data_IF_138445728217
#
_entry.id   IF_138445728217
#
_cell.length_a   1.000
_cell.length_b   1.000
_cell.length_c   1.000
_cell.angle_alpha   90.00
_cell.angle_beta   90.00
_cell.angle_gamma   90.00
#
_symmetry.space_group_name_H-M   'P 1'
#
loop_
_entity.id
_entity.type
_entity.pdbx_description
1 polymer ?
#
# COMPACT_ATOMS: atom_id res chain seq x y z
N UNK A 1 -13.24 8.34 37.63
CA UNK A 1 -12.40 7.88 37.03
C UNK A 1 -12.15 6.79 36.18
N UNK A 2 -11.43 6.41 35.32
CA UNK A 2 -11.23 5.59 34.17
C UNK A 2 -10.29 4.62 35.12
N UNK A 3 -10.95 3.45 34.93
CA UNK A 3 -10.30 2.34 35.83
C UNK A 3 -9.61 1.31 35.06
N UNK A 4 -8.64 1.06 35.40
CA UNK A 4 -7.69 -0.08 35.14
C UNK A 4 -8.24 -1.64 34.23
N UNK A 5 -9.58 -1.66 35.05
CA UNK A 5 -10.70 -2.89 34.99
C UNK A 5 -11.18 -2.23 33.81
N UNK A 6 -11.64 -1.25 33.37
CA UNK A 6 -12.67 -0.83 32.25
C UNK A 6 -11.58 -0.80 31.16
N UNK A 7 -10.70 -0.69 30.82
CA UNK A 7 -9.38 -0.51 30.11
C UNK A 7 -9.16 -2.20 29.94
N UNK A 8 -8.95 -2.76 30.89
CA UNK A 8 -9.15 -4.69 30.30
C UNK A 8 -10.54 -5.21 30.02
N UNK A 9 -11.15 -4.59 29.64
CA UNK A 9 -12.84 -5.06 29.30
C UNK A 9 -12.84 -4.75 27.86
N UNK A 10 -12.23 -3.57 27.61
CA UNK A 10 -12.49 -3.46 26.26
C UNK A 10 -11.34 -3.79 25.43
N UNK A 11 -9.53 -4.08 25.97
CA UNK A 11 -9.11 -5.28 25.47
C UNK A 11 -9.77 -6.53 25.57
N UNK A 12 -10.61 -7.18 26.03
CA UNK A 12 -10.99 -8.62 25.98
C UNK A 12 -12.07 -8.84 25.00
N UNK A 13 -12.44 -7.61 24.60
CA UNK A 13 -13.95 -7.22 23.97
C UNK A 13 -13.39 -7.48 22.48
N UNK A 14 -12.21 -6.56 22.53
CA UNK A 14 -11.06 -6.09 20.91
C UNK A 14 -10.67 -7.49 20.69
N UNK A 15 -10.18 -8.03 21.36
CA UNK A 15 -9.10 -9.18 21.36
C UNK A 15 -9.97 -10.80 21.40
N UNK A 16 -11.23 -10.53 21.69
CA UNK A 16 -12.40 -11.84 22.01
C UNK A 16 -11.60 -13.10 22.93
N UNK A 17 -11.01 -12.44 23.80
CA UNK A 17 -10.16 -13.01 24.80
C UNK A 17 -11.52 -12.93 25.75
N UNK A 18 -11.63 -14.12 27.02
CA UNK A 18 -12.32 -13.98 28.34
C UNK A 18 -11.61 -12.83 29.15
N UNK A 19 -12.64 -12.02 29.73
CA UNK A 19 -12.22 -11.06 30.38
C UNK A 19 -10.72 -11.27 31.63
N UNK A 20 -11.71 -12.58 31.82
CA UNK A 20 -10.35 -13.46 33.08
C UNK A 20 -9.47 -13.60 32.55
N UNK A 21 -8.80 -14.33 31.48
CA UNK A 21 -7.66 -14.52 30.80
C UNK A 21 -6.86 -12.73 30.50
N UNK A 22 -7.16 -11.53 30.61
CA UNK A 22 -6.89 -10.74 30.44
C UNK A 22 -6.80 -9.99 31.70
N UNK A 23 -7.67 -10.33 32.75
CA UNK A 23 -7.18 -9.86 33.93
C UNK A 23 -6.70 -10.34 34.92
N UNK A 24 -5.95 -11.51 34.76
CA UNK A 24 -5.10 -12.78 34.84
C UNK A 24 -3.63 -12.34 34.90
N UNK A 25 -3.83 -11.13 34.00
CA UNK A 25 -2.33 -11.49 33.00
C UNK A 25 -2.14 -9.69 32.70
N UNK A 26 -2.02 -9.05 34.30
CA UNK A 26 -1.20 -7.73 33.91
C UNK A 26 -0.03 -7.32 33.81
N UNK A 27 0.54 -8.19 33.44
CA UNK A 27 2.15 -7.59 33.20
C UNK A 27 2.23 -8.25 31.83
N UNK A 28 1.50 -8.43 30.44
CA UNK A 28 1.23 -9.31 29.49
C UNK A 28 0.96 -7.52 29.07
N UNK A 29 1.88 -7.83 27.61
CA UNK A 29 1.43 -7.01 27.01
C UNK A 29 0.64 -7.25 25.58
N UNK A 30 -0.24 -5.91 24.76
CA UNK A 30 -1.42 -5.91 23.87
C UNK A 30 -1.17 -6.83 23.71
N UNK A 31 0.32 -6.68 22.83
CA UNK A 31 0.79 -7.81 21.60
C UNK A 31 0.43 -9.52 22.23
N UNK A 32 1.10 -9.45 23.05
CA UNK A 32 0.81 -10.72 23.87
C UNK A 32 0.02 -11.72 23.96
N UNK A 33 -1.15 -10.43 23.98
CA UNK A 33 -2.51 -11.18 23.64
C UNK A 33 -3.44 -11.51 22.57
N UNK A 34 -2.21 -11.08 21.53
CA UNK A 34 -2.31 -11.24 19.99
C UNK A 34 -3.24 -9.96 19.17
N UNK A 35 -2.97 -8.98 20.09
CA UNK A 35 -2.97 -7.21 19.40
C UNK A 35 -2.70 -7.11 18.13
N UNK A 36 -2.67 -6.36 17.53
CA UNK A 36 -2.11 -5.76 16.22
C UNK A 36 -1.98 -3.61 16.79
N UNK A 37 -1.46 -3.28 15.92
CA UNK A 37 -1.17 -1.81 16.04
C UNK A 37 -2.87 -1.50 15.44
N UNK A 38 -3.78 -1.77 14.68
CA UNK A 38 -5.26 -1.54 14.36
C UNK A 38 -5.54 -1.77 15.49
N UNK A 39 -5.73 -2.79 15.81
CA UNK A 39 -6.89 -3.38 17.34
C UNK A 39 -6.44 -2.28 18.61
N UNK A 40 -5.22 -1.99 18.60
CA UNK A 40 -4.91 -1.20 19.73
C UNK A 40 -5.27 0.65 19.36
N UNK A 41 -5.42 0.63 18.09
CA UNK A 41 -5.59 2.29 17.42
C UNK A 41 -7.29 1.92 18.16
N UNK A 42 -7.99 0.67 17.40
CA UNK A 42 -9.44 0.52 17.99
C UNK A 42 -9.92 0.14 19.63
N UNK A 43 -9.25 0.27 20.27
CA UNK A 43 -9.08 -0.07 21.51
C UNK A 43 -8.82 1.33 21.94
N UNK A 44 -8.24 2.30 21.69
CA UNK A 44 -7.61 3.75 22.01
C UNK A 44 -9.32 4.35 21.58
N UNK A 45 -9.67 4.23 20.55
CA UNK A 45 -11.32 5.03 20.21
C UNK A 45 -12.46 4.56 21.17
N UNK A 46 -12.36 3.17 21.40
CA UNK A 46 -13.39 2.57 22.33
C UNK A 46 -13.35 3.07 24.00
N UNK A 47 -11.82 3.49 24.25
CA UNK A 47 -11.48 3.80 25.40
C UNK A 47 -12.25 5.65 25.49
N UNK A 48 -11.92 6.40 24.72
CA UNK A 48 -12.24 7.45 24.50
C UNK A 48 -13.47 7.60 24.04
N UNK A 49 -14.28 6.90 23.47
CA UNK A 49 -15.71 7.05 23.43
C UNK A 49 -16.57 6.52 24.80
N UNK A 50 -16.11 5.92 25.27
CA UNK A 50 -16.55 5.35 27.14
C UNK A 50 -16.12 6.88 27.92
N UNK A 51 -14.88 7.00 27.96
CA UNK A 51 -14.72 8.12 28.83
C UNK A 51 -15.53 9.30 28.61
N UNK A 52 -15.80 9.85 26.96
CA UNK A 52 -16.92 11.34 27.06
C UNK A 52 -18.13 10.66 27.14
N UNK A 53 -18.96 9.23 27.34
CA UNK A 53 -20.03 9.19 27.57
C UNK A 53 -20.35 9.29 29.20
N UNK A 54 -19.44 8.81 30.08
CA UNK A 54 -18.87 8.74 31.43
C UNK A 54 -19.15 10.56 31.93
N UNK A 55 -18.88 10.93 31.13
CA UNK A 55 -18.29 12.39 31.23
C UNK A 55 -16.95 12.73 32.41
N UNK A 56 -16.21 11.35 32.12
CA UNK A 56 -15.30 11.77 32.95
C UNK A 56 -13.85 12.17 31.88
N UNK A 57 -13.73 13.58 32.47
CA UNK A 57 -11.92 14.43 31.97
C UNK A 57 -11.27 13.44 32.24
N UNK A 58 -10.48 12.80 31.20
CA UNK A 58 -9.40 12.41 31.19
C UNK A 58 -8.35 12.87 31.69
N UNK A 59 -8.01 13.39 32.64
CA UNK A 59 -7.25 14.87 33.41
C UNK A 59 -6.20 15.06 32.82
N UNK A 60 -5.64 16.06 32.05
CA UNK A 60 -4.80 16.56 32.14
C UNK A 60 -3.52 16.66 33.18
N UNK A 61 -2.33 15.52 32.37
CA UNK A 61 -1.11 15.72 32.68
C UNK A 61 -0.59 14.81 31.80
N UNK A 62 -0.98 13.54 31.44
CA UNK A 62 -0.81 12.45 30.20
C UNK A 62 -1.34 11.59 29.78
N UNK A 63 -1.79 12.92 28.74
CA UNK A 63 -2.76 12.43 27.56
C UNK A 63 -1.96 11.09 26.96
N UNK A 64 -2.10 9.62 27.24
CA UNK A 64 -1.72 9.09 25.68
C UNK A 64 -3.00 9.26 25.00
N UNK A 65 -2.66 9.78 23.80
CA UNK A 65 -2.82 10.32 22.42
C UNK A 65 -2.46 8.84 21.60
N UNK A 66 -3.53 8.57 20.54
CA UNK A 66 -2.95 7.43 19.69
C UNK A 66 -1.65 7.68 19.45
N UNK A 67 -0.76 8.81 19.52
CA UNK A 67 0.55 9.07 18.93
C UNK A 67 1.34 7.86 20.19
N UNK A 68 1.09 8.46 21.43
CA UNK A 68 2.13 7.66 22.18
C UNK A 68 1.55 6.35 22.44
N UNK A 69 0.47 5.95 21.57
CA UNK A 69 -0.42 4.32 21.53
C UNK A 69 0.67 3.78 20.66
N UNK A 70 0.94 4.51 19.64
CA UNK A 70 1.48 4.26 18.41
C UNK A 70 2.91 4.03 18.86
N UNK A 71 3.81 5.19 19.68
CA UNK A 71 4.88 5.24 19.99
C UNK A 71 5.37 3.70 20.76
N UNK A 72 4.23 3.07 22.13
CA UNK A 72 4.56 2.50 22.85
C UNK A 72 4.49 0.98 22.02
N UNK A 73 3.57 0.93 21.07
CA UNK A 73 3.37 -0.23 19.80
C UNK A 73 5.18 -0.31 18.58
N UNK A 74 5.72 1.13 18.62
CA UNK A 74 6.25 1.10 17.57
C UNK A 74 8.13 0.73 18.75
N UNK A 75 8.15 1.01 20.27
CA UNK A 75 8.89 0.82 21.03
C UNK A 75 8.85 -0.63 21.20
N UNK A 76 7.65 -0.97 21.39
CA UNK A 76 7.67 -2.59 21.27
C UNK A 76 8.09 -3.72 20.63
N UNK A 77 7.86 -3.32 19.46
CA UNK A 77 8.12 -3.45 17.88
C UNK A 77 10.14 -3.36 18.12
N UNK A 78 10.41 -2.21 18.07
CA UNK A 78 11.93 -1.79 18.54
C UNK A 78 12.90 -2.92 19.47
N UNK A 79 11.83 -3.30 20.38
CA UNK A 79 12.11 -4.13 21.16
C UNK A 79 12.32 -5.39 21.01
N UNK A 80 11.04 -5.97 20.43
CA UNK A 80 11.03 -7.72 19.84
C UNK A 80 12.57 -7.83 18.79
N UNK A 81 12.80 -6.68 17.94
CA UNK A 81 13.59 -6.62 17.29
C UNK A 81 14.44 -6.45 17.68
N UNK A 82 15.12 -5.79 18.63
CA UNK A 82 16.49 -5.67 19.59
C UNK A 82 16.95 -6.98 20.17
N UNK A 83 15.62 -7.89 20.79
CA UNK A 83 15.67 -9.09 21.60
C UNK A 83 15.59 -10.28 20.88
N UNK A 84 15.67 -10.15 19.18
CA UNK A 84 15.75 -10.97 18.23
C UNK A 84 14.36 -12.03 18.55
N UNK A 85 13.05 -11.64 19.17
CA UNK A 85 11.94 -12.91 18.86
C UNK A 85 11.13 -12.47 17.93
N UNK A 86 10.83 -13.55 17.62
CA UNK A 86 9.75 -13.78 15.98
C UNK A 86 8.27 -13.02 16.91
N UNK A 87 7.37 -12.36 16.09
CA UNK A 87 5.89 -12.41 16.36
C UNK A 87 5.44 -13.62 16.22
N UNK A 88 4.87 -13.68 17.02
CA UNK A 88 3.61 -15.57 16.78
C UNK A 88 2.77 -15.22 15.44
N UNK A 89 2.70 -15.72 14.78
CA UNK A 89 2.02 -15.92 13.81
C UNK A 89 0.49 -16.17 13.98
N UNK A 90 -0.22 -15.36 13.85
CA UNK A 90 -1.68 -15.57 13.84
C UNK A 90 -2.36 -17.23 13.27
N UNK A 91 -3.10 -17.65 14.64
CA UNK A 91 -3.45 -19.03 13.86
C UNK A 91 -4.86 -18.89 12.72
N UNK A 92 -4.75 -19.82 11.87
CA UNK A 92 -5.69 -19.71 10.87
C UNK A 92 -7.41 -19.52 11.41
N UNK A 93 -7.36 -19.53 12.36
CA UNK A 93 -9.04 -18.96 13.39
C UNK A 93 -8.81 -17.87 13.37
N UNK A 94 -8.23 -17.26 13.43
CA UNK A 94 -8.26 -15.56 13.38
C UNK A 94 -8.54 -14.88 12.30
N UNK A 95 -8.07 -15.20 11.17
CA UNK A 95 -8.47 -14.61 10.15
C UNK A 95 -9.90 -14.68 9.29
N UNK A 96 -11.15 -14.78 9.63
CA UNK A 96 -11.86 -14.90 9.88
C UNK A 96 -12.60 -13.78 10.37
N UNK A 97 -11.90 -13.52 11.50
CA UNK A 97 -13.09 -12.27 12.93
C UNK A 97 -11.88 -10.95 12.25
N UNK A 98 -11.17 -10.41 11.46
CA UNK A 98 -10.89 -9.29 11.02
C UNK A 98 -11.52 -9.03 9.95
N UNK A 99 -12.59 -9.67 9.17
CA UNK A 99 -13.05 -8.71 8.39
C UNK A 99 -14.27 -8.63 9.14
N UNK A 100 -14.91 -8.99 10.16
CA UNK A 100 -16.40 -8.56 10.48
C UNK A 100 -16.11 -7.24 11.52
N UNK A 101 -15.04 -7.23 12.60
CA UNK A 101 -15.11 -6.56 13.40
C UNK A 101 -14.47 -4.86 13.00
N UNK A 102 -14.09 -4.67 11.20
CA UNK A 102 -13.39 -3.18 10.72
C UNK A 102 -14.69 -2.45 10.32
N UNK A 103 -15.73 -3.62 10.13
CA UNK A 103 -17.22 -2.69 9.37
C UNK A 103 -17.68 -2.26 10.29
N UNK A 104 -17.65 -2.20 11.39
CA UNK A 104 -18.06 -1.13 12.59
C UNK A 104 -17.47 0.27 12.78
N UNK A 105 -16.30 0.24 12.70
CA UNK A 105 -15.25 0.77 12.78
C UNK A 105 -14.89 2.06 12.39
N UNK A 106 -15.23 1.67 11.04
CA UNK A 106 -15.20 2.57 9.62
C UNK A 106 -16.34 3.25 8.86
N UNK A 107 -17.24 3.15 9.79
CA UNK A 107 -18.86 4.05 9.45
C UNK A 107 -18.63 5.03 11.11
N UNK A 108 -17.83 5.34 11.49
CA UNK A 108 -17.68 6.46 12.79
C UNK A 108 -16.01 7.01 13.24
N UNK A 109 -15.39 7.15 11.99
CA UNK A 109 -14.13 7.64 11.94
C UNK A 109 -14.34 9.27 12.51
N UNK A 110 -13.95 10.17 13.88
CA UNK A 110 -14.78 11.21 13.56
C UNK A 110 -14.03 11.88 12.72
N UNK A 111 -14.46 13.32 12.41
CA UNK A 111 -14.20 14.53 11.44
C UNK A 111 -12.53 14.08 11.34
N UNK A 112 -12.12 14.25 10.36
CA UNK A 112 -10.99 14.63 9.85
C UNK A 112 -11.20 16.24 9.13
N UNK A 113 -10.52 16.88 9.91
CA UNK A 113 -10.24 18.24 9.47
C UNK A 113 -9.12 18.31 8.53
N UNK A 114 -10.43 18.68 7.29
CA UNK A 114 -9.60 18.99 5.82
C UNK A 114 -9.27 20.76 6.36
N UNK A 115 -8.10 21.04 5.95
CA UNK A 115 -7.26 22.22 6.73
C UNK A 115 -8.25 23.36 6.20
N UNK A 116 -8.06 24.48 7.41
CA UNK A 116 -8.87 25.92 7.22
C UNK A 116 -8.79 26.15 6.07
N UNK A 117 -9.26 26.71 5.75
CA UNK A 117 -9.30 28.19 4.39
C UNK A 117 -8.75 29.22 5.22
N UNK A 118 -8.27 30.49 4.56
CA UNK A 118 -8.06 31.55 4.50
C UNK A 118 -9.04 32.40 5.55
N UNK A 119 -9.89 32.07 5.08
CA UNK A 119 -11.31 32.80 5.73
C UNK A 119 -11.74 32.31 7.23
N UNK A 120 -10.95 31.38 7.40
CA UNK A 120 -11.34 31.12 8.96
C UNK A 120 -12.51 29.97 9.21
N UNK A 121 -13.25 29.53 8.09
CA UNK A 121 -14.39 28.48 7.87
C UNK A 121 -14.05 27.36 8.20
N UNK A 122 -14.20 26.53 9.68
CA UNK A 122 -14.09 25.12 9.71
C UNK A 122 -15.29 24.30 8.79
N UNK A 123 -14.26 23.85 7.87
CA UNK A 123 -15.26 22.39 7.14
C UNK A 123 -14.96 21.46 8.04
N UNK A 124 -16.19 20.76 8.09
CA UNK A 124 -16.29 19.16 9.12
C UNK A 124 -16.28 18.56 7.56
N UNK A 125 -15.35 17.67 7.31
CA UNK A 125 -15.35 17.03 6.26
C UNK A 125 -15.42 15.59 6.61
N UNK A 126 -16.29 14.95 6.13
CA UNK A 126 -16.67 13.17 6.80
C UNK A 126 -16.88 12.45 5.72
N UNK A 127 -15.91 11.76 5.79
CA UNK A 127 -15.05 10.41 4.90
C UNK A 127 -16.01 9.54 4.90
N UNK A 128 -16.58 9.31 3.94
CA UNK A 128 -18.06 8.20 3.72
C UNK A 128 -17.10 7.20 3.16
N UNK A 129 -17.57 5.97 3.73
CA UNK A 129 -17.44 4.36 3.15
C UNK A 129 -18.41 4.42 1.71
N UNK A 130 -17.61 4.86 0.52
CA UNK A 130 -18.64 3.84 -0.70
C UNK A 130 -18.60 2.68 -1.10
N UNK A 131 -17.50 1.87 -1.12
CA UNK A 131 -17.23 0.84 -1.36
C UNK A 131 -15.67 0.17 -0.31
N UNK A 132 -15.65 -1.29 -0.28
CA UNK A 132 -14.54 -1.81 -0.15
C UNK A 132 -14.41 -3.21 -0.74
N UNK A 133 -12.47 -3.48 -0.71
CA UNK A 133 -12.26 -4.11 -2.01
C UNK A 133 -11.43 -5.33 -0.86
N UNK A 134 -11.19 -6.38 -1.01
CA UNK A 134 -10.28 -6.99 -0.10
C UNK A 134 -9.33 -7.95 -0.98
N UNK A 135 -7.90 -7.55 -0.72
CA UNK A 135 -6.71 -7.94 -1.09
C UNK A 135 -6.02 -8.36 -0.34
N UNK A 136 -5.64 -9.70 -0.34
CA UNK A 136 -5.21 -10.90 0.35
C UNK A 136 -4.25 -10.38 1.27
N UNK A 137 -3.34 -9.37 1.73
CA UNK A 137 -2.47 -9.16 2.24
C UNK A 137 -2.29 -7.34 2.04
N UNK A 138 -1.38 -6.73 2.70
CA UNK A 138 -0.88 -5.62 3.19
C UNK A 138 -0.84 -4.64 1.78
N UNK A 139 -1.36 -3.32 1.48
CA UNK A 139 -1.52 -2.48 0.18
C UNK A 139 -0.30 -1.42 0.48
N UNK A 140 1.18 -2.03 0.35
CA UNK A 140 1.83 -1.00 0.34
C UNK A 140 2.16 0.04 -0.67
N UNK A 141 1.61 -0.69 -1.44
CA UNK A 141 2.32 0.19 -3.34
C UNK A 141 0.70 0.99 -3.42
N UNK A 142 1.10 2.04 -3.58
CA UNK A 142 -0.08 3.12 -4.21
C UNK A 142 -1.13 2.77 -5.41
N UNK A 143 -2.56 2.96 -5.24
CA UNK A 143 -3.31 2.79 -6.40
C UNK A 143 -3.53 3.54 -7.69
N UNK A 144 -3.24 2.91 -8.29
CA UNK A 144 -3.48 3.91 -9.90
C UNK A 144 -4.83 3.68 -9.89
N UNK A 145 -5.14 5.34 -10.55
CA UNK A 145 -6.31 5.41 -11.30
C UNK A 145 -6.03 5.94 -12.90
N UNK A 146 -6.96 5.18 -13.35
CA UNK A 146 -6.96 5.11 -14.88
C UNK A 146 -8.42 5.16 -15.45
N UNK A 147 -8.24 5.98 -16.07
CA UNK A 147 -9.95 7.23 -16.38
C UNK A 147 -9.39 6.99 -18.37
N UNK A 148 -10.70 6.11 -18.45
CA UNK A 148 -11.29 6.54 -20.24
C UNK A 148 -12.48 7.59 -19.92
N UNK A 149 -13.06 7.81 -21.35
CA UNK A 149 -13.62 8.48 -21.51
C UNK A 149 -15.55 7.48 -20.98
N UNK A 150 -15.44 6.18 -20.74
CA UNK A 150 -16.30 5.52 -20.28
C UNK A 150 -16.31 4.62 -18.82
N UNK A 151 -15.42 4.33 -18.45
CA UNK A 151 -14.63 4.11 -17.01
C UNK A 151 -13.61 4.62 -16.89
N UNK A 152 -13.59 4.27 -15.24
CA UNK A 152 -12.93 5.11 -14.03
C UNK A 152 -12.08 3.38 -13.61
N UNK A 153 -10.83 3.14 -13.23
CA UNK A 153 -10.42 1.75 -12.98
C UNK A 153 -9.47 2.12 -12.04
N UNK A 154 -9.33 1.50 -10.84
CA UNK A 154 -8.61 1.19 -10.10
C UNK A 154 -7.70 0.14 -10.03
N UNK A 155 -6.15 0.07 -10.23
CA UNK A 155 -5.35 -0.73 -10.01
C UNK A 155 -4.62 -0.84 -8.89
N UNK A 156 -5.23 -1.84 -8.06
CA UNK A 156 -4.23 -1.93 -7.07
C UNK A 156 -4.06 -2.97 -6.38
N UNK A 157 -2.26 -3.30 -6.11
CA UNK A 157 -1.43 -4.01 -5.80
C UNK A 157 -1.60 -4.25 -4.15
N UNK A 158 -1.56 -5.67 -3.87
CA UNK A 158 -1.10 -6.38 -2.18
C UNK A 158 0.66 -6.74 -2.68
N UNK A 159 1.01 -6.55 -1.15
CA UNK A 159 2.11 -7.13 -0.52
C UNK A 159 2.56 -8.42 -1.45
N UNK A 160 2.08 -9.18 -1.48
CA UNK A 160 1.68 -10.57 -1.64
C UNK A 160 1.94 -11.24 -3.14
N UNK A 161 1.83 -9.70 -4.44
CA UNK A 161 2.08 -10.30 -5.35
C UNK A 161 0.86 -10.20 -6.22
N UNK A 162 -0.89 -9.73 -4.92
CA UNK A 162 -1.70 -10.20 -5.78
C UNK A 162 -2.42 -8.59 -6.83
N UNK A 163 -2.77 -8.39 -7.69
CA UNK A 163 -3.30 -7.55 -8.64
C UNK A 163 -4.39 -7.15 -8.63
N UNK A 164 -5.28 -6.37 -8.19
CA UNK A 164 -6.82 -6.14 -8.67
C UNK A 164 -6.69 -5.10 -9.70
N UNK A 165 -8.06 -5.11 -10.51
CA UNK A 165 -8.40 -4.54 -11.18
C UNK A 165 -10.18 -3.98 -10.58
N UNK A 166 -10.31 -2.46 -10.13
CA UNK A 166 -11.75 -2.67 -9.48
C UNK A 166 -12.49 -1.50 -10.06
N UNK A 167 -13.65 -1.38 -10.40
CA UNK A 167 -14.49 -0.47 -10.91
C UNK A 167 -14.81 0.48 -9.62
N UNK A 168 -13.83 1.78 -9.99
CA UNK A 168 -14.12 3.01 -8.98
C UNK A 168 -15.38 3.18 -8.89
N UNK A 169 -16.61 3.12 -9.42
CA UNK A 169 -18.29 3.32 -8.81
C UNK A 169 -18.56 2.72 -8.16
N UNK A 170 -18.71 0.76 -8.12
CA UNK A 170 -18.88 -0.11 -7.27
C UNK A 170 -18.04 -0.79 -6.40
N UNK A 171 -16.72 -0.55 -6.74
CA UNK A 171 -15.66 -1.11 -5.38
C UNK A 171 -15.63 -2.73 -6.14
N UNK A 172 -16.50 -3.18 -7.01
CA UNK A 172 -16.40 -4.45 -8.02
C UNK A 172 -14.89 -5.04 -8.56
N UNK A 173 -14.59 -5.94 -7.77
CA UNK A 173 -13.20 -6.75 -8.69
C UNK A 173 -13.31 -6.97 -10.24
N UNK A 174 -12.94 -6.32 -11.02
CA UNK A 174 -13.55 -6.92 -12.38
C UNK A 174 -12.20 -7.68 -13.35
N UNK A 175 -11.22 -7.84 -12.65
CA UNK A 175 -10.15 -8.70 -12.82
C UNK A 175 -8.68 -8.72 -12.15
N UNK A 176 -8.28 -10.03 -11.65
CA UNK A 176 -7.30 -10.38 -10.52
C UNK A 176 -6.10 -11.48 -10.93
N UNK A 177 -5.23 -11.05 -10.77
CA UNK A 177 -4.22 -11.81 -11.25
C UNK A 177 -2.93 -12.11 -10.14
N UNK A 178 -2.34 -12.61 -10.06
CA UNK A 178 -1.09 -12.90 -8.98
C UNK A 178 0.69 -13.32 -9.88
N UNK A 179 1.73 -12.32 -9.06
CA UNK A 179 3.03 -12.14 -10.14
C UNK A 179 3.55 -12.59 -8.86
N UNK A 180 4.56 -12.81 -9.43
CA UNK A 180 5.86 -13.25 -8.37
C UNK A 180 6.62 -12.13 -7.98
N UNK A 181 7.31 -12.64 -6.64
CA UNK A 181 7.55 -11.39 -5.71
C UNK A 181 6.79 -10.33 -4.79
N UNK A 182 7.70 -9.79 -4.14
CA UNK A 182 6.67 -8.84 -2.92
C UNK A 182 7.15 -7.69 -3.96
N UNK A 183 5.69 -6.94 -3.99
CA UNK A 183 5.36 -5.86 -3.99
C UNK A 183 5.41 -4.57 -2.74
N UNK A 184 6.68 -3.67 -2.78
CA UNK A 184 6.40 -2.44 -1.53
C UNK A 184 7.18 -1.31 -2.95
N UNK A 185 7.23 -1.32 -3.84
CA UNK A 185 7.33 -0.25 -4.52
C UNK A 185 6.32 0.30 -5.43
N UNK A 186 5.50 1.40 -5.09
CA UNK A 186 4.36 1.88 -5.96
C UNK A 186 4.27 1.83 -7.81
N UNK A 187 3.01 1.16 -7.79
CA UNK A 187 3.10 0.84 -9.37
C UNK A 187 2.66 2.41 -9.96
N UNK A 188 3.45 2.43 -11.25
CA UNK A 188 3.50 3.33 -12.57
C UNK A 188 2.73 2.77 -13.93
N UNK A 189 1.71 3.70 -14.11
CA UNK A 189 1.47 3.95 -15.90
C UNK A 189 1.78 4.54 -17.31
N UNK A 190 2.02 3.88 -18.42
CA UNK A 190 1.93 5.01 -19.38
C UNK A 190 0.78 4.85 -20.29
N UNK A 191 -0.39 5.76 -21.05
CA UNK A 191 -0.97 6.02 -21.86
C UNK A 191 0.01 6.00 -23.14
N UNK A 192 -0.02 5.29 -23.53
CA UNK A 192 0.99 4.92 -25.40
C UNK A 192 -0.02 5.37 -26.22
N UNK A 193 0.54 6.09 -27.44
CA UNK A 193 -0.53 6.43 -28.70
C UNK A 193 0.55 5.93 -29.92
N UNK A 194 0.27 4.46 -29.95
CA UNK A 194 1.12 4.24 -31.26
C UNK A 194 0.24 3.62 -32.71
N UNK A 195 0.85 4.12 -33.63
CA UNK A 195 0.13 3.52 -34.93
C UNK A 195 -2.05 3.76 -34.88
N UNK A 196 -2.25 5.25 -33.98
CA UNK A 196 -3.23 5.62 -33.68
C UNK A 196 -3.92 4.74 -33.40
N UNK A 197 -3.20 3.72 -32.05
CA UNK A 197 -3.76 2.93 -30.85
C UNK A 197 -3.28 3.74 -29.70
N UNK A 198 -4.83 3.72 -28.72
CA UNK A 198 -3.69 4.14 -27.61
C UNK A 198 -3.82 2.45 -27.12
N UNK A 199 -2.78 2.17 -25.91
CA UNK A 199 -2.44 1.42 -24.96
C UNK A 199 -2.03 1.87 -23.74
N UNK A 200 -2.57 1.23 -22.86
CA UNK A 200 -2.04 1.40 -21.35
C UNK A 200 -1.13 0.48 -20.77
N UNK A 201 0.20 0.60 -20.53
CA UNK A 201 1.09 0.02 -19.89
C UNK A 201 1.26 0.27 -18.50
N UNK A 202 1.26 -0.98 -17.57
CA UNK A 202 1.09 -1.06 -16.13
C UNK A 202 2.59 -1.36 -15.89
N UNK A 203 3.12 -0.85 -14.73
CA UNK A 203 4.90 -1.41 -14.43
C UNK A 203 4.71 -1.39 -13.02
N UNK A 204 5.02 -2.63 -12.56
CA UNK A 204 5.12 -3.39 -11.10
C UNK A 204 6.32 -3.72 -11.17
N UNK A 205 7.03 -2.96 -10.00
CA UNK A 205 8.32 -3.47 -9.32
C UNK A 205 8.02 -4.44 -7.91
N UNK A 206 8.56 -6.23 -8.73
CA UNK A 206 8.96 -7.13 -7.32
C UNK A 206 10.22 -7.53 -7.12
N UNK A 207 10.22 -8.25 -6.08
CA UNK A 207 11.28 -8.45 -5.69
C UNK A 207 11.07 -9.89 -4.92
N UNK A 208 12.47 -10.87 -5.47
CA UNK A 208 11.90 -12.23 -4.72
C UNK A 208 12.90 -12.22 -3.30
N UNK A 209 11.67 -13.04 -2.27
CA UNK A 209 12.51 -13.04 -1.03
C UNK A 209 13.86 -14.08 -0.35
N UNK A 210 14.04 -14.32 -1.70
CA UNK A 210 15.18 -15.93 -1.76
C UNK A 210 16.12 -15.26 -2.11
N UNK A 211 16.54 -14.31 -3.45
CA UNK A 211 17.53 -14.28 -3.99
C UNK A 211 18.14 -12.74 -4.01
N UNK A 212 17.21 -11.68 -3.25
CA UNK A 212 17.14 -10.32 -3.34
C UNK A 212 17.08 -9.64 -4.99
N UNK A 213 16.77 -10.31 -5.80
CA UNK A 213 16.28 -10.15 -6.82
C UNK A 213 15.62 -9.36 -7.37
N UNK A 214 15.43 -8.06 -7.98
CA UNK A 214 14.15 -7.82 -8.34
C UNK A 214 13.83 -7.90 -9.62
N UNK A 215 12.43 -7.60 -10.21
CA UNK A 215 12.13 -7.76 -11.16
C UNK A 215 11.12 -6.63 -11.29
N UNK A 216 11.34 -5.85 -12.58
CA UNK A 216 10.05 -4.78 -13.49
C UNK A 216 9.29 -5.62 -14.13
N UNK A 217 8.14 -6.29 -13.86
CA UNK A 217 6.87 -6.83 -14.56
C UNK A 217 6.41 -5.74 -15.27
N UNK A 218 6.00 -6.02 -16.45
CA UNK A 218 5.33 -4.62 -17.05
C UNK A 218 4.03 -5.69 -18.20
N UNK A 219 2.84 -5.00 -17.89
CA UNK A 219 1.75 -5.38 -18.13
C UNK A 219 1.03 -4.38 -19.66
N UNK A 220 0.43 -4.97 -20.21
CA UNK A 220 -0.13 -3.76 -21.14
C UNK A 220 -2.02 -4.49 -20.83
N UNK A 221 -2.79 -3.15 -20.14
CA UNK A 221 -3.96 -2.91 -19.91
C UNK A 221 -4.90 -3.74 -21.38
N UNK A 222 -5.63 -4.81 -21.62
CA UNK A 222 -6.70 -4.75 -22.46
C UNK A 222 -7.86 -5.12 -21.90
N UNK A 223 -8.66 -3.67 -22.64
CA UNK A 223 -9.83 -3.77 -22.79
C UNK A 223 -10.90 -4.82 -23.18
N UNK A 224 -10.80 -5.52 -23.65
CA UNK A 224 -11.39 -6.12 -25.31
C UNK A 224 -11.34 -7.91 -25.07
N UNK A 225 -11.92 -8.46 -25.04
CA UNK A 225 -13.87 -8.67 -24.69
C UNK A 225 -13.67 -8.60 -22.87
N UNK A 226 -12.55 -9.07 -22.46
CA UNK A 226 -12.52 -9.18 -20.69
C UNK A 226 -11.17 -7.98 -20.40
N UNK A 227 -11.74 -7.57 -19.62
CA UNK A 227 -10.27 -6.56 -18.75
C UNK A 227 -9.27 -7.12 -18.41
N UNK A 228 -8.09 -7.37 -18.63
CA UNK A 228 -6.89 -8.22 -18.49
C UNK A 228 -5.85 -7.46 -18.36
N UNK A 229 -5.26 -8.00 -17.67
CA UNK A 229 -3.74 -7.17 -17.13
C UNK A 229 -2.42 -8.58 -18.54
N UNK A 230 -2.47 -8.62 -19.32
CA UNK A 230 -1.52 -9.10 -20.09
C UNK A 230 -0.24 -8.83 -19.95
N UNK A 231 1.02 -9.94 -19.62
CA UNK A 231 2.12 -9.81 -19.59
C UNK A 231 2.54 -9.34 -20.85
N UNK A 232 3.67 -7.84 -20.81
CA UNK A 232 4.26 -7.47 -22.07
C UNK A 232 5.42 -7.65 -21.84
N UNK A 233 6.55 -7.73 -20.81
CA UNK A 233 7.80 -8.22 -21.09
C UNK A 233 7.82 -8.09 -19.53
N UNK A 234 9.80 -9.03 -19.05
CA UNK A 234 10.05 -8.51 -17.60
C UNK A 234 11.36 -8.06 -17.62
N UNK A 235 11.90 -7.08 -16.51
CA UNK A 235 13.54 -6.89 -16.79
C UNK A 235 13.73 -7.70 -15.45
N UNK A 236 15.04 -8.19 -15.30
CA UNK A 236 15.43 -8.88 -13.39
C UNK A 236 16.72 -8.01 -13.58
N UNK A 237 16.81 -6.99 -12.71
CA UNK A 237 17.93 -6.36 -12.04
C UNK A 237 18.81 -6.89 -10.65
N UNK A 238 19.64 -6.60 -10.91
CA UNK A 238 20.65 -7.12 -9.01
C UNK A 238 20.63 -6.68 -8.44
N UNK A 239 19.97 -6.69 -7.16
CA UNK A 239 19.03 -6.16 -6.36
C UNK A 239 17.64 -6.01 -5.95
N UNK A 240 17.29 -5.58 -4.80
CA UNK A 240 15.70 -5.49 -4.96
C UNK A 240 15.21 -4.37 -5.55
N UNK A 241 14.27 -4.36 -6.07
CA UNK A 241 13.48 -3.04 -6.90
C UNK A 241 12.37 -2.57 -5.85
N UNK A 242 12.60 -1.87 -5.37
CA UNK A 242 11.22 -1.28 -4.27
C UNK A 242 10.04 0.35 -4.72
N UNK A 243 11.31 0.57 -5.72
CA UNK A 243 10.90 1.95 -5.77
C UNK A 243 9.93 2.21 -7.08
N UNK A 244 9.31 3.47 -7.24
CA UNK A 244 8.39 3.15 -8.48
C UNK A 244 9.32 3.46 -9.81
N UNK A 245 9.05 2.61 -10.80
CA UNK A 245 9.13 2.77 -11.69
C UNK A 245 8.79 4.40 -12.75
N UNK A 246 10.32 5.36 -12.65
CA UNK A 246 10.10 6.47 -13.56
C UNK A 246 9.79 6.47 -14.91
N UNK A 247 8.63 7.03 -15.61
CA UNK A 247 8.66 6.70 -16.78
C UNK A 247 8.25 7.89 -17.40
N UNK A 248 8.92 8.13 -18.80
CA UNK A 248 9.39 9.85 -19.27
C UNK A 248 8.75 9.22 -20.65
N UNK A 249 8.36 10.28 -21.86
CA UNK A 249 8.58 9.98 -23.13
C UNK A 249 9.77 11.56 -23.54
N UNK A 250 10.28 10.92 -24.63
CA UNK A 250 11.61 12.16 -25.00
C UNK A 250 10.86 12.22 -26.09
N UNK A 251 11.16 13.94 -26.34
CA UNK A 251 10.94 14.62 -27.78
C UNK A 251 11.71 14.18 -28.82
N UNK A 252 11.27 14.07 -29.74
CA UNK A 252 12.70 13.71 -30.87
C UNK A 252 13.72 14.80 -30.94
N UNK A 253 14.35 14.44 -30.43
CA UNK A 253 16.15 15.46 -30.94
C UNK A 253 16.31 16.21 -32.60
N UNK A 254 15.77 17.27 -32.51
CA UNK A 254 16.15 17.96 -34.00
C UNK A 254 17.57 17.86 -33.98
N UNK A 255 18.29 17.24 -35.22
CA UNK A 255 19.56 17.02 -35.46
C UNK A 255 20.45 15.49 -35.31
N UNK A 256 19.92 14.92 -34.65
CA UNK A 256 20.19 13.08 -34.87
C UNK A 256 20.00 12.66 -36.44
N UNK A 257 20.80 13.10 -37.14
CA UNK A 257 20.60 12.82 -38.68
C UNK A 257 20.53 11.11 -38.79
N UNK A 258 19.09 10.30 -39.08
CA UNK A 258 18.64 9.51 -39.88
C UNK A 258 19.50 8.22 -40.24
N UNK A 259 20.04 7.58 -39.16
CA UNK A 259 21.35 6.55 -39.38
C UNK A 259 20.90 5.22 -38.87
N UNK A 260 19.61 5.25 -38.16
CA UNK A 260 18.74 4.05 -37.98
C UNK A 260 17.37 4.84 -37.79
N UNK A 261 16.66 5.24 -39.09
CA UNK A 261 15.20 5.35 -39.78
C UNK A 261 14.03 4.80 -39.77
N UNK A 262 13.94 4.34 -38.94
CA UNK A 262 12.32 4.33 -38.66
C UNK A 262 11.58 5.07 -38.83
N UNK A 263 10.89 5.11 -40.06
CA UNK A 263 10.85 6.30 -40.83
C UNK A 263 9.33 7.15 -40.03
N UNK A 264 8.86 7.17 -39.01
CA UNK A 264 7.48 7.29 -38.61
C UNK A 264 7.42 8.20 -37.42
N UNK A 265 8.65 9.22 -37.29
CA UNK A 265 8.03 9.91 -35.93
C UNK A 265 7.80 9.79 -34.52
N UNK A 266 8.39 8.58 -34.24
CA UNK A 266 7.73 8.07 -33.18
C UNK A 266 8.58 8.60 -31.89
N UNK A 267 7.80 9.59 -30.90
CA UNK A 267 8.12 9.46 -29.52
C UNK A 267 9.00 8.16 -28.93
N UNK A 268 9.69 8.81 -28.21
CA UNK A 268 10.60 7.47 -27.47
C UNK A 268 10.50 7.42 -26.24
N UNK A 269 9.56 6.28 -26.00
CA UNK A 269 8.89 6.28 -24.64
C UNK A 269 10.04 5.03 -23.99
N UNK A 270 10.17 5.65 -22.21
CA UNK A 270 11.44 5.11 -21.73
C UNK A 270 10.74 4.91 -20.32
N UNK A 271 11.34 3.52 -19.60
CA UNK A 271 11.31 3.22 -18.07
C UNK A 271 12.51 3.29 -17.69
N UNK A 272 13.04 4.15 -16.44
CA UNK A 272 13.99 4.06 -15.39
C UNK A 272 13.64 3.15 -13.99
N UNK A 273 14.14 2.03 -14.05
CA UNK A 273 13.79 1.62 -12.93
C UNK A 273 15.23 1.52 -11.93
N UNK A 274 15.39 1.36 -10.91
CA UNK A 274 16.36 1.92 -9.71
C UNK A 274 16.08 0.45 -8.95
N UNK A 275 17.84 -0.32 -8.36
CA UNK A 275 17.28 -1.04 -7.65
C UNK A 275 17.80 -0.63 -6.22
N UNK A 276 17.89 -1.87 -5.29
CA UNK A 276 18.55 -1.27 -3.96
C UNK A 276 20.19 -2.10 -3.96
N UNK A 277 20.42 -2.72 -4.96
CA UNK A 277 22.07 -3.13 -5.53
C UNK A 277 22.87 -1.90 -5.82
N UNK A 278 22.17 -0.10 -6.35
CA UNK A 278 22.96 0.40 -6.53
C UNK A 278 22.64 0.56 -7.98
N UNK A 279 22.01 -0.22 -8.88
CA UNK A 279 21.64 -0.19 -10.02
C UNK A 279 20.80 0.56 -10.65
N UNK A 280 21.10 1.37 -11.50
CA UNK A 280 19.79 2.31 -12.58
C UNK A 280 19.76 1.53 -13.88
N UNK A 281 18.63 1.10 -14.31
CA UNK A 281 18.67 0.35 -15.51
C UNK A 281 17.75 1.57 -16.36
N UNK A 282 17.88 1.62 -17.40
CA UNK A 282 17.10 2.61 -18.65
C UNK A 282 17.06 1.92 -19.77
N UNK A 283 15.67 1.36 -20.13
CA UNK A 283 15.01 0.38 -20.95
C UNK A 283 13.83 1.19 -21.77
N UNK A 284 13.92 0.58 -22.98
CA UNK A 284 13.15 1.00 -23.76
C UNK A 284 11.61 0.23 -23.49
N UNK A 285 10.47 0.90 -23.19
CA UNK A 285 9.16 0.63 -22.97
C UNK A 285 8.24 -0.14 -23.65
N UNK A 286 8.36 -0.55 -24.85
CA UNK A 286 7.79 -0.93 -25.83
C UNK A 286 9.08 -2.74 -26.23
N UNK A 287 9.53 -2.79 -26.16
CA UNK A 287 10.58 -4.30 -26.12
C UNK A 287 11.16 -4.62 -24.79
N UNK A 288 11.29 -3.91 -23.45
CA UNK A 288 12.06 -3.86 -22.51
C UNK A 288 13.62 -4.06 -22.51
N UNK A 289 14.01 -3.63 -23.98
CA UNK A 289 15.63 -3.81 -24.32
C UNK A 289 16.36 -2.61 -23.63
N UNK A 290 17.22 -3.32 -22.41
CA UNK A 290 18.18 -2.46 -21.83
C UNK A 290 19.02 -1.38 -22.95
N UNK A 291 18.81 -0.30 -22.45
CA UNK A 291 19.42 0.98 -23.23
C UNK A 291 20.83 1.37 -22.55
N UNK A 292 21.15 1.42 -21.47
CA UNK A 292 21.62 1.81 -20.50
C UNK A 292 21.80 1.34 -18.78
N UNK A 293 22.79 0.74 -18.53
CA UNK A 293 22.71 0.76 -17.26
C UNK A 293 24.18 1.46 -16.32
N UNK A 294 23.72 1.94 -15.26
CA UNK A 294 24.92 2.58 -14.42
C UNK A 294 24.68 1.47 -13.02
N UNK A 295 26.00 1.33 -12.93
CA UNK A 295 26.14 0.26 -11.74
C UNK A 295 27.11 1.08 -11.01
N UNK A 296 27.17 -0.26 -9.51
CA UNK A 296 27.86 0.46 -8.52
C UNK A 296 27.85 1.97 -8.02
N UNK A 297 26.46 2.77 -7.95
CA UNK A 297 26.16 3.94 -7.46
C UNK A 297 26.00 3.98 -6.41
N UNK A 298 26.36 3.08 -5.57
CA UNK A 298 26.27 3.02 -4.22
C UNK A 298 25.05 2.49 -3.25
N UNK A 299 24.54 2.09 -2.20
CA UNK A 299 23.87 2.36 -1.46
C UNK A 299 22.31 1.86 -2.19
N UNK A 300 21.27 2.37 -1.13
CA UNK A 300 20.10 1.92 -2.17
C UNK A 300 19.46 3.12 -2.85
N UNK A 301 19.01 2.83 -4.28
CA UNK A 301 18.77 3.97 -5.13
C UNK A 301 17.20 4.28 -5.38
N UNK A 302 16.69 4.94 -5.09
CA UNK A 302 14.90 5.36 -5.72
C UNK A 302 14.94 6.54 -6.66
N UNK A 303 14.26 6.10 -7.79
CA UNK A 303 14.24 6.47 -9.00
C UNK A 303 12.88 7.66 -9.01
#
# INVERSE_FOLDING_TARGET
>A
AFSLTDVMYVYSEILHVKFTEVKGLTTRSFAEFGGDSLMAITAAHKILSIAKEKNVTLIEENTITAIDLMTLSIQEVYSIIISGRQPNQPSVKRQRVLNEGIDDVLETLPSTTLYESDSGQQYHGYLKRVWKASLQMCVDSSPILIESESRALLIVASQGGDLAIIDTKSGTIQYRCRIEGKIEGDLNYLVSKRNGTEEIIVFVSTYGSKKKMGRLEVFKLRFDPTLTLEKFWSYESDGEIKSKPCVFVLPHRIGEAAANSDNNGQCHERVLSSSYGGNLSYLDIHTGTLLEKKENLGGAIHA
#
